data_IF_037535474378
#
_entry.id   IF_037535474378
#
_cell.length_a   1.000
_cell.length_b   1.000
_cell.length_c   1.000
_cell.angle_alpha   90.00
_cell.angle_beta   90.00
_cell.angle_gamma   90.00
#
_symmetry.space_group_name_H-M   'P 1'
#
loop_
_entity.id
_entity.type
_entity.pdbx_description
1 polymer ?
#
# COMPACT_ATOMS: atom_id res chain seq x y z
N UNK A 1 -35.55 -24.54 -9.74
CA UNK A 1 -35.11 -25.77 -9.27
C UNK A 1 -33.25 -25.99 -8.87
N UNK A 2 -32.40 -25.84 -9.98
CA UNK A 2 -30.92 -25.73 -10.24
C UNK A 2 -30.19 -24.81 -9.55
N UNK A 3 -30.68 -23.63 -10.04
CA UNK A 3 -30.26 -22.21 -9.07
C UNK A 3 -30.54 -22.49 -7.62
N UNK A 4 -32.09 -22.64 -7.19
CA UNK A 4 -32.27 -22.88 -5.88
C UNK A 4 -31.04 -23.80 -4.94
N UNK A 5 -31.19 -24.45 -5.62
CA UNK A 5 -29.96 -25.92 -5.16
C UNK A 5 -28.79 -25.27 -5.03
N UNK A 6 -28.37 -24.45 -5.64
CA UNK A 6 -26.41 -23.55 -5.99
C UNK A 6 -26.96 -23.01 -4.80
N UNK A 7 -27.98 -22.25 -4.53
CA UNK A 7 -27.73 -20.71 -3.93
C UNK A 7 -28.09 -21.54 -2.16
N UNK A 8 -28.72 -22.43 -2.13
CA UNK A 8 -28.72 -23.59 -0.85
C UNK A 8 -27.34 -24.20 -0.14
N UNK A 9 -26.74 -24.59 -1.87
CA UNK A 9 -25.27 -24.87 -1.69
C UNK A 9 -24.29 -23.58 -1.10
N UNK A 10 -25.17 -22.44 -0.99
CA UNK A 10 -23.71 -20.97 -0.84
C UNK A 10 -23.44 -20.19 -1.57
N UNK A 11 -24.30 -20.41 -3.08
CA UNK A 11 -23.58 -19.34 -4.20
C UNK A 11 -24.56 -19.23 -5.20
N UNK A 12 -24.79 -17.81 -5.11
CA UNK A 12 -25.92 -17.07 -5.45
C UNK A 12 -25.54 -16.44 -6.77
N UNK A 13 -25.84 -17.25 -7.65
CA UNK A 13 -25.62 -16.42 -9.51
C UNK A 13 -26.31 -15.32 -9.94
N UNK A 14 -27.56 -14.64 -9.41
CA UNK A 14 -27.72 -13.69 -9.55
C UNK A 14 -27.58 -12.39 -9.26
N UNK A 15 -26.82 -12.68 -7.68
CA UNK A 15 -26.09 -11.64 -7.26
C UNK A 15 -24.96 -11.39 -7.74
N UNK A 16 -23.58 -12.89 -8.05
CA UNK A 16 -22.75 -12.69 -8.79
C UNK A 16 -22.87 -11.78 -10.15
N UNK A 17 -24.16 -12.48 -11.02
CA UNK A 17 -24.30 -11.08 -12.39
C UNK A 17 -24.90 -9.90 -11.89
N UNK A 18 -25.01 -9.86 -10.84
CA UNK A 18 -25.70 -8.06 -10.44
C UNK A 18 -24.01 -7.56 -10.33
N UNK A 19 -23.72 -8.19 -9.26
CA UNK A 19 -22.02 -7.58 -8.99
C UNK A 19 -21.24 -6.94 -9.79
N UNK A 20 -21.11 -8.52 -11.05
CA UNK A 20 -20.08 -8.39 -12.02
C UNK A 20 -20.99 -6.99 -12.95
N UNK A 21 -21.98 -6.90 -13.18
CA UNK A 21 -22.69 -5.24 -13.80
C UNK A 21 -22.33 -4.15 -13.18
N UNK A 22 -21.93 -4.32 -12.00
CA UNK A 22 -21.64 -3.21 -11.17
C UNK A 22 -20.38 -2.80 -11.17
N UNK A 23 -19.03 -3.89 -11.46
CA UNK A 23 -18.40 -3.64 -11.48
C UNK A 23 -17.92 -3.71 -12.55
N UNK A 24 -18.44 -3.83 -13.68
CA UNK A 24 -17.62 -3.31 -14.97
C UNK A 24 -18.25 -1.59 -15.13
N UNK A 25 -19.16 -1.17 -14.58
CA UNK A 25 -19.18 0.17 -14.28
C UNK A 25 -18.25 0.96 -13.83
N UNK A 26 -18.17 0.60 -12.73
CA UNK A 26 -16.86 1.04 -11.54
C UNK A 26 -15.65 0.72 -12.17
N UNK A 27 -15.16 -0.24 -12.96
CA UNK A 27 -13.75 -0.36 -13.65
C UNK A 27 -13.33 0.61 -15.04
N UNK A 28 -14.80 1.36 -15.25
CA UNK A 28 -14.15 2.53 -16.42
C UNK A 28 -13.77 3.80 -15.51
N UNK A 29 -13.55 3.32 -14.18
CA UNK A 29 -13.08 4.81 -13.27
C UNK A 29 -11.90 4.77 -13.24
N UNK A 30 -11.20 3.20 -13.59
CA UNK A 30 -9.95 3.29 -13.20
C UNK A 30 -9.34 2.79 -15.28
N UNK A 31 -9.70 3.74 -16.13
CA UNK A 31 -9.35 2.96 -17.17
C UNK A 31 -8.70 3.76 -17.91
N UNK A 32 -7.87 3.16 -19.13
CA UNK A 32 -6.33 3.34 -19.73
C UNK A 32 -6.58 3.35 -20.90
N UNK A 33 -6.13 3.91 -21.86
CA UNK A 33 -6.45 3.73 -23.13
C UNK A 33 -5.44 2.52 -23.92
N UNK A 34 -4.44 2.17 -23.35
CA UNK A 34 -3.98 0.65 -23.89
C UNK A 34 -4.74 -0.64 -23.47
N UNK A 35 -6.02 -0.36 -22.56
CA UNK A 35 -6.42 -1.34 -22.18
C UNK A 35 -7.23 -2.26 -23.45
N UNK A 36 -7.66 -3.50 -23.44
CA UNK A 36 -8.21 -4.12 -24.61
C UNK A 36 -9.04 -5.03 -24.31
N UNK A 37 -10.45 -5.02 -24.65
CA UNK A 37 -11.58 -5.31 -23.91
C UNK A 37 -12.05 -4.86 -22.61
N UNK A 38 -12.52 -5.33 -21.61
CA UNK A 38 -13.16 -4.48 -20.36
C UNK A 38 -13.77 -5.97 -19.16
N UNK A 39 -13.85 -5.60 -18.26
CA UNK A 39 -13.99 -6.07 -17.34
C UNK A 39 -15.39 -7.32 -17.00
N UNK A 40 -15.53 -8.35 -17.13
CA UNK A 40 -16.22 -9.16 -17.68
C UNK A 40 -16.08 -10.16 -18.71
N UNK A 41 -15.28 -10.16 -19.20
CA UNK A 41 -14.44 -11.19 -20.29
C UNK A 41 -13.67 -12.50 -19.18
N UNK A 42 -13.35 -13.52 -20.01
CA UNK A 42 -12.32 -14.53 -19.86
C UNK A 42 -10.88 -13.85 -18.78
N UNK A 43 -10.59 -12.76 -19.53
CA UNK A 43 -8.83 -11.71 -19.10
C UNK A 43 -9.21 -10.56 -19.58
N UNK A 44 -8.52 -9.94 -19.06
CA UNK A 44 -7.90 -8.69 -19.47
C UNK A 44 -6.54 -7.87 -20.31
N UNK A 45 -6.78 -7.74 -21.71
CA UNK A 45 -5.65 -7.02 -21.92
C UNK A 45 -5.03 -5.87 -21.67
N UNK A 46 -3.48 -5.60 -22.33
CA UNK A 46 -3.01 -4.40 -21.98
C UNK A 46 -2.03 -4.46 -22.86
N UNK A 47 -1.81 -3.41 -23.76
CA UNK A 47 -0.99 -3.10 -24.91
C UNK A 47 0.17 -2.51 -24.66
N UNK A 48 0.66 -2.55 -24.30
CA UNK A 48 2.00 -2.41 -23.71
C UNK A 48 3.07 -1.23 -24.87
N UNK A 49 3.76 -0.30 -24.96
CA UNK A 49 4.19 0.45 -25.60
C UNK A 49 5.74 0.50 -25.14
N UNK A 50 6.00 -0.14 -26.26
CA UNK A 50 7.30 -0.60 -26.67
C UNK A 50 7.86 0.68 -27.19
N UNK A 51 7.58 1.59 -27.72
CA UNK A 51 8.31 3.28 -28.12
C UNK A 51 8.83 3.65 -26.79
N UNK A 52 7.99 3.68 -25.59
CA UNK A 52 8.30 4.52 -24.51
C UNK A 52 9.17 3.27 -23.60
N UNK A 53 9.17 2.19 -23.81
CA UNK A 53 9.86 0.98 -23.25
C UNK A 53 10.58 0.24 -23.83
N UNK A 54 11.51 0.45 -24.74
CA UNK A 54 12.16 -0.15 -25.87
C UNK A 54 13.17 -1.35 -25.20
N UNK A 55 13.34 -1.71 -24.07
CA UNK A 55 14.02 -2.48 -22.78
C UNK A 55 12.85 -3.17 -21.78
N UNK A 56 11.60 -3.90 -22.47
CA UNK A 56 10.75 -3.64 -21.32
C UNK A 56 10.61 -4.92 -20.29
N UNK A 57 10.93 -4.55 -18.59
CA UNK A 57 11.14 -5.32 -18.05
C UNK A 57 9.30 -4.86 -17.06
N UNK A 58 8.75 -6.12 -17.39
CA UNK A 58 7.90 -6.27 -16.34
C UNK A 58 7.87 -6.45 -14.74
N UNK A 59 7.39 -6.25 -14.18
CA UNK A 59 7.09 -5.91 -12.51
C UNK A 59 6.07 -6.09 -12.02
N UNK A 60 5.98 -7.46 -10.96
CA UNK A 60 4.76 -7.53 -10.61
C UNK A 60 4.62 -7.66 -9.15
N UNK A 61 3.90 -7.30 -8.65
CA UNK A 61 3.43 -7.38 -6.92
C UNK A 61 2.41 -7.72 -6.35
N UNK A 62 2.09 -8.98 -5.70
CA UNK A 62 0.90 -9.49 -5.18
C UNK A 62 0.95 -9.24 -3.59
N UNK A 63 -0.34 -8.49 -3.21
CA UNK A 63 -0.12 -8.75 -1.86
C UNK A 63 -1.53 -8.41 -1.18
N UNK A 64 -2.18 -8.45 -0.12
CA UNK A 64 -3.52 -8.43 0.22
C UNK A 64 -3.55 -7.42 1.15
N UNK A 65 -5.29 -6.98 1.99
CA UNK A 65 -4.91 -6.02 2.83
C UNK A 65 -4.48 -6.09 4.48
N UNK A 66 -4.51 -7.40 5.04
CA UNK A 66 -4.54 -7.96 6.20
C UNK A 66 -5.84 -7.74 7.16
N UNK A 67 -5.44 -8.01 8.06
CA UNK A 67 -6.10 -8.06 9.18
C UNK A 67 -6.76 -6.23 9.71
N UNK A 68 -6.59 -5.44 9.07
CA UNK A 68 -7.16 -4.29 8.92
C UNK A 68 -8.65 -4.25 8.20
N UNK A 69 -8.96 -5.34 7.61
CA UNK A 69 -10.33 -5.47 7.53
C UNK A 69 -11.63 -5.92 8.56
N UNK A 70 -10.66 -6.53 9.22
CA UNK A 70 -11.49 -6.38 10.92
C UNK A 70 -11.87 -5.43 11.58
N UNK A 71 -10.84 -4.21 11.06
CA UNK A 71 -11.66 -3.09 11.41
C UNK A 71 -13.03 -2.49 10.88
N UNK A 72 -12.85 -2.55 9.23
CA UNK A 72 -13.87 -2.67 8.08
C UNK A 72 -15.12 -3.32 9.12
N UNK A 73 -14.98 -4.55 9.13
CA UNK A 73 -15.87 -5.36 9.65
C UNK A 73 -16.81 -4.95 10.62
N UNK A 74 -15.99 -4.49 11.85
CA UNK A 74 -16.62 -3.93 13.32
C UNK A 74 -17.24 -2.48 13.19
N UNK A 75 -16.95 -1.59 11.84
CA UNK A 75 -17.48 -0.36 11.61
C UNK A 75 -18.27 -0.66 10.45
N UNK A 76 -18.49 -1.50 9.56
CA UNK A 76 -19.28 -1.52 8.73
C UNK A 76 -18.90 -0.96 7.94
N UNK A 77 -17.89 -0.38 7.44
CA UNK A 77 -17.04 1.05 6.39
C UNK A 77 -16.40 -0.02 5.32
N UNK A 78 -16.49 -0.47 4.39
CA UNK A 78 -15.95 -1.14 3.35
C UNK A 78 -15.19 -0.28 2.01
N UNK A 79 -15.47 1.10 2.04
CA UNK A 79 -15.21 1.75 0.61
C UNK A 79 -13.57 1.98 0.60
N UNK A 80 -12.79 1.95 1.94
CA UNK A 80 -11.41 2.56 2.05
C UNK A 80 -10.85 1.15 1.92
N UNK A 81 -11.34 -0.21 2.21
CA UNK A 81 -10.22 -1.65 1.92
C UNK A 81 -9.56 -1.61 0.50
N UNK A 82 -10.32 -1.32 -0.60
CA UNK A 82 -10.13 -1.42 -1.85
C UNK A 82 -8.40 -0.59 -2.40
N UNK A 83 -8.50 0.62 -1.90
CA UNK A 83 -7.36 1.27 -1.61
C UNK A 83 -6.28 0.84 -1.08
N UNK A 84 -6.01 0.32 0.13
CA UNK A 84 -5.35 -0.49 1.03
C UNK A 84 -4.46 -1.60 -0.18
N UNK A 85 -5.54 -2.75 -0.72
CA UNK A 85 -4.86 -3.91 -1.52
C UNK A 85 -4.20 -3.11 -2.77
N UNK A 86 -5.07 -2.26 -3.29
CA UNK A 86 -3.64 -1.40 -4.66
C UNK A 86 -3.16 -0.66 -3.98
N UNK A 87 -2.26 -0.20 -3.15
CA UNK A 87 -1.49 0.70 -2.56
C UNK A 87 -0.29 -0.05 -2.27
N UNK A 88 -0.80 -1.43 -1.50
CA UNK A 88 0.17 -2.57 -1.13
C UNK A 88 0.96 -3.07 -2.26
N UNK A 89 0.28 -3.46 -3.47
CA UNK A 89 1.01 -3.68 -4.57
C UNK A 89 1.55 -2.45 -5.20
N UNK A 90 1.30 -1.59 -6.02
CA UNK A 90 1.42 -1.25 -6.20
C UNK A 90 2.95 -0.01 -5.67
N UNK A 91 2.76 0.10 -4.35
CA UNK A 91 4.00 0.87 -4.18
C UNK A 91 5.27 -0.21 -3.86
N UNK A 92 4.92 -1.65 -4.09
CA UNK A 92 5.65 -2.45 -4.06
C UNK A 92 6.81 -2.77 -5.20
N UNK A 93 5.77 -2.94 -6.29
CA UNK A 93 6.79 -2.56 -7.62
C UNK A 93 7.27 -1.45 -7.64
N UNK A 94 6.69 0.17 -7.10
CA UNK A 94 7.56 1.44 -7.60
C UNK A 94 8.53 1.04 -7.11
N UNK A 95 9.32 0.34 -6.33
CA UNK A 95 10.43 -0.24 -5.69
C UNK A 95 11.55 -0.13 -6.16
N UNK A 96 11.77 -0.50 -7.73
CA UNK A 96 12.11 -1.22 -9.15
C UNK A 96 12.20 0.38 -9.89
N UNK A 97 10.76 1.43 -9.97
CA UNK A 97 11.00 2.71 -10.70
C UNK A 97 9.60 1.94 -11.68
N UNK A 98 8.96 1.16 -11.32
CA UNK A 98 8.01 0.94 -11.92
C UNK A 98 7.31 1.43 -12.64
N UNK A 99 6.09 1.51 -13.82
CA UNK A 99 4.97 2.51 -13.72
C UNK A 99 3.71 1.32 -13.59
N UNK A 100 3.03 1.08 -12.76
CA UNK A 100 1.53 0.25 -12.96
C UNK A 100 1.32 1.04 -14.37
N UNK A 101 0.97 -0.56 -14.58
CA UNK A 101 0.16 -0.83 -16.12
C UNK A 101 -1.40 -1.01 -15.31
N UNK A 102 -1.54 -2.06 -14.96
CA UNK A 102 -3.04 -2.35 -14.86
C UNK A 102 -2.54 -3.04 -12.93
N UNK A 103 -4.21 -4.08 -12.72
CA UNK A 103 -4.44 -4.27 -11.34
C UNK A 103 -5.20 -5.35 -12.10
N UNK A 104 -5.12 -6.57 -11.03
CA UNK A 104 -6.57 -7.63 -10.76
C UNK A 104 -6.93 -7.43 -9.33
N UNK A 105 -8.06 -7.97 -8.94
CA UNK A 105 -8.28 -8.19 -7.70
C UNK A 105 -8.91 -9.60 -7.39
N UNK A 106 -8.78 -10.15 -6.17
CA UNK A 106 -9.22 -11.33 -5.90
C UNK A 106 -10.37 -11.02 -4.52
N UNK A 107 -11.57 -11.27 -4.88
CA UNK A 107 -12.19 -11.58 -3.24
C UNK A 107 -13.05 -12.15 -2.92
N UNK A 108 -12.41 -13.06 -1.98
CA UNK A 108 -13.15 -14.55 -1.60
C UNK A 108 -14.00 -13.56 -0.22
N UNK A 109 -15.18 -14.14 -0.55
CA UNK A 109 -16.68 -13.87 0.50
C UNK A 109 -16.95 -15.32 0.89
N UNK A 110 -17.89 -14.93 2.45
CA UNK A 110 -18.89 -16.05 2.55
C UNK A 110 -19.68 -15.69 2.23
N UNK A 111 -20.20 -15.45 1.85
CA UNK A 111 -21.69 -15.10 1.45
C UNK A 111 -21.68 -13.63 0.42
N UNK A 112 -21.91 -13.22 -0.83
CA UNK A 112 -22.10 -12.47 -1.48
C UNK A 112 -23.44 -11.15 -1.16
N UNK A 113 -22.59 -10.55 -0.50
CA UNK A 113 -23.56 -9.12 -0.42
C UNK A 113 -22.91 -7.90 -1.39
N UNK A 114 -23.91 -7.62 -2.11
CA UNK A 114 -23.66 -7.06 -3.58
C UNK A 114 -23.13 -5.74 -3.16
N UNK A 115 -23.56 -5.10 -2.18
CA UNK A 115 -23.17 -3.75 -1.77
C UNK A 115 -22.05 -3.21 -1.34
N UNK A 116 -21.70 -4.82 -0.25
CA UNK A 116 -20.59 -4.55 0.18
C UNK A 116 -19.47 -4.87 -0.38
N UNK A 117 -19.54 -5.36 -1.55
CA UNK A 117 -18.60 -6.35 -2.70
C UNK A 117 -18.40 -5.29 -3.96
N UNK A 118 -19.33 -4.13 -3.98
CA UNK A 118 -19.53 -2.91 -4.66
C UNK A 118 -18.46 -1.49 -3.88
N UNK A 119 -19.13 -1.65 -2.91
CA UNK A 119 -17.75 -0.81 -2.15
C UNK A 119 -16.67 -0.91 -2.14
N UNK A 120 -16.16 -2.43 -2.15
CA UNK A 120 -14.70 -3.02 -1.66
C UNK A 120 -14.15 -2.63 -2.95
N UNK A 121 -14.92 -2.80 -4.36
CA UNK A 121 -14.67 -2.91 -5.61
C UNK A 121 -14.26 -1.20 -6.08
N UNK A 122 -15.45 -0.56 -5.38
CA UNK A 122 -15.49 0.74 -5.79
C UNK A 122 -13.78 1.31 -4.91
N UNK A 123 -13.41 0.74 -3.69
CA UNK A 123 -12.04 1.49 -2.97
C UNK A 123 -10.80 0.87 -4.45
N UNK A 124 -11.13 -0.24 -5.03
CA UNK A 124 -9.82 -0.47 -6.12
C UNK A 124 -10.07 -0.06 -7.17
N UNK A 125 -10.95 0.36 -7.66
CA UNK A 125 -10.94 1.11 -9.00
C UNK A 125 -10.76 2.87 -8.15
N UNK A 126 -10.46 3.38 -7.10
CA UNK A 126 -10.15 4.21 -6.66
C UNK A 126 -8.78 4.71 -6.34
N UNK A 127 -8.13 3.12 -5.78
CA UNK A 127 -6.85 2.89 -5.83
C UNK A 127 -5.85 3.10 -7.08
N UNK A 128 -6.70 2.36 -7.97
CA UNK A 128 -5.76 2.36 -9.49
C UNK A 128 -6.17 3.86 -10.30
N UNK A 129 -7.03 4.67 -9.96
CA UNK A 129 -7.01 5.86 -10.69
C UNK A 129 -6.11 6.61 -9.76
N UNK A 130 -5.85 6.33 -8.32
CA UNK A 130 -5.22 7.26 -7.67
C UNK A 130 -3.66 6.83 -7.95
N UNK A 131 -3.18 5.74 -8.35
CA UNK A 131 -1.74 5.01 -9.06
C UNK A 131 -1.85 5.33 -10.27
N UNK A 132 -2.59 5.52 -11.11
CA UNK A 132 -2.69 5.73 -12.65
C UNK A 132 -2.12 4.20 -12.98
N UNK A 133 -3.05 3.78 -12.91
CA UNK A 133 -2.94 2.26 -13.41
C UNK A 133 -4.63 1.75 -13.65
N UNK A 134 -4.86 0.64 -14.78
CA UNK A 134 -5.56 -0.01 -14.95
C UNK A 134 -6.57 -0.57 -14.05
N UNK A 135 -8.13 -0.86 -13.75
CA UNK A 135 -8.32 -1.67 -13.35
C UNK A 135 -9.34 -2.80 -14.19
N UNK A 136 -8.38 -4.09 -14.68
CA UNK A 136 -8.75 -4.53 -15.95
C UNK A 136 -9.22 -5.75 -15.78
N UNK A 137 -9.29 -6.78 -14.51
CA UNK A 137 -10.24 -7.65 -14.37
C UNK A 137 -9.72 -7.97 -12.68
N UNK A 138 -11.04 -9.18 -12.30
CA UNK A 138 -10.81 -9.96 -10.70
C UNK A 138 -11.75 -10.92 -10.73
N UNK A 139 -11.38 -11.40 -10.11
CA UNK A 139 -12.44 -12.85 -9.21
C UNK A 139 -13.12 -12.34 -8.03
N UNK A 140 -14.44 -13.10 -8.05
CA UNK A 140 -14.97 -12.80 -6.50
C UNK A 140 -15.88 -13.84 -6.54
N UNK A 141 -15.04 -15.13 -5.64
CA UNK A 141 -15.69 -16.07 -4.54
C UNK A 141 -16.75 -16.08 -3.86
N UNK A 142 -17.39 -16.93 -3.82
CA UNK A 142 -18.20 -17.81 -2.72
C UNK A 142 -17.87 -18.40 -1.90
N UNK A 143 -17.11 -18.52 -1.14
CA UNK A 143 -16.29 -19.62 -0.06
C UNK A 143 -17.26 -20.06 1.27
N UNK A 144 -18.43 -20.29 1.64
CA UNK A 144 -19.28 -20.21 2.29
C UNK A 144 -18.35 -21.16 3.55
N UNK A 145 -17.90 -22.31 3.73
CA UNK A 145 -17.01 -23.01 4.36
C UNK A 145 -16.06 -22.69 5.25
N UNK A 146 -15.04 -22.01 3.99
CA UNK A 146 -13.91 -20.94 4.31
C UNK A 146 -14.29 -19.99 5.45
N UNK A 147 -15.13 -19.30 5.02
CA UNK A 147 -15.07 -17.50 5.76
C UNK A 147 -15.77 -17.67 7.10
N UNK A 148 -16.27 -17.21 7.60
CA UNK A 148 -17.67 -16.74 8.70
C UNK A 148 -18.37 -15.88 8.13
N UNK A 149 -19.68 -15.89 8.32
CA UNK A 149 -20.78 -15.23 7.65
C UNK A 149 -20.29 -13.65 7.77
N UNK A 150 -20.66 -12.93 6.84
CA UNK A 150 -19.89 -11.03 6.64
C UNK A 150 -18.14 -10.95 6.47
N UNK A 151 -18.05 -12.20 6.97
CA UNK A 151 -16.35 -12.35 6.90
C UNK A 151 -15.96 -12.15 4.89
N UNK A 152 -15.03 -11.38 4.98
CA UNK A 152 -14.32 -11.85 3.30
C UNK A 152 -12.84 -11.85 3.36
N UNK A 153 -12.06 -11.62 2.17
CA UNK A 153 -10.34 -11.51 2.47
C UNK A 153 -10.34 -10.38 0.69
N UNK A 154 -9.23 -9.58 0.73
CA UNK A 154 -9.14 -8.93 -0.57
C UNK A 154 -7.65 -9.04 -0.89
N UNK A 155 -7.06 -9.39 -1.96
CA UNK A 155 -6.06 -9.54 -2.83
C UNK A 155 -6.05 -9.25 -3.70
N UNK A 156 -4.64 -8.56 -4.04
CA UNK A 156 -5.01 -8.20 -5.83
C UNK A 156 -3.48 -8.24 -6.22
N UNK A 157 -3.22 -8.20 -7.56
CA UNK A 157 -2.17 -7.78 -8.24
C UNK A 157 -1.88 -6.81 -9.15
N UNK A 158 -0.79 -6.43 -8.98
CA UNK A 158 -0.33 -5.31 -9.55
C UNK A 158 0.90 -5.50 -10.80
N UNK A 159 0.84 -5.33 -11.95
CA UNK A 159 1.87 -5.43 -13.06
C UNK A 159 1.99 -3.79 -13.67
N UNK A 160 3.41 -3.80 -13.55
CA UNK A 160 3.81 -2.47 -13.59
C UNK A 160 5.33 -2.94 -14.95
N UNK A 161 5.75 -1.32 -15.37
CA UNK A 161 6.93 -1.68 -16.71
C UNK A 161 8.02 -0.95 -16.22
N UNK A 162 9.11 -1.24 -16.26
CA UNK A 162 10.59 -0.14 -15.92
C UNK A 162 11.48 -0.63 -17.40
N UNK A 163 12.11 0.12 -18.14
CA UNK A 163 13.37 0.05 -18.93
C UNK A 163 14.00 -0.76 -18.25
N UNK A 164 14.60 -2.50 -18.37
CA UNK A 164 15.85 -2.68 -18.13
C UNK A 164 16.67 -2.23 -17.45
N UNK A 165 17.03 -1.42 -17.96
CA UNK A 165 18.51 -0.46 -17.84
C UNK A 165 18.63 0.80 -17.16
N UNK A 166 17.08 0.95 -15.92
CA UNK A 166 16.26 2.12 -15.19
C UNK A 166 16.29 1.59 -14.49
N UNK A 167 16.30 0.44 -13.72
CA UNK A 167 15.33 -0.72 -13.28
C UNK A 167 16.34 -0.36 -11.50
N UNK A 168 15.59 0.35 -10.90
CA UNK A 168 16.13 0.52 -9.70
C UNK A 168 16.07 -0.76 -8.69
N UNK A 169 17.47 -0.85 -8.25
CA UNK A 169 18.07 -1.92 -7.51
C UNK A 169 18.83 -1.63 -6.16
N UNK A 170 19.02 -0.87 -5.75
CA UNK A 170 19.35 -0.11 -4.55
C UNK A 170 21.12 -0.14 -5.04
N UNK A 171 22.11 -1.05 -5.98
CA UNK A 171 23.18 -1.28 -6.17
C UNK A 171 24.54 0.15 -6.42
N UNK A 172 23.65 0.90 -6.66
CA UNK A 172 23.88 2.42 -6.76
C UNK A 172 24.64 3.22 -6.00
N UNK A 173 23.60 2.74 -4.75
CA UNK A 173 23.82 3.45 -3.60
C UNK A 173 25.53 3.52 -2.82
N UNK A 174 25.91 4.93 -2.34
CA UNK A 174 26.99 4.83 -1.55
C UNK A 174 27.36 6.07 -0.38
N UNK A 175 28.32 6.00 0.42
CA UNK A 175 28.41 6.20 1.30
C UNK A 175 27.85 8.07 1.27
N UNK A 176 27.10 8.44 2.14
CA UNK A 176 26.61 9.85 2.65
C UNK A 176 25.57 10.27 1.21
N UNK A 177 24.99 9.28 0.98
CA UNK A 177 23.42 9.21 0.65
C UNK A 177 22.27 9.81 1.03
N UNK A 178 21.42 10.12 0.51
CA UNK A 178 20.41 11.20 2.13
C UNK A 178 19.32 10.11 1.36
N UNK A 179 18.78 9.87 2.50
CA UNK A 179 17.36 8.98 2.67
C UNK A 179 16.55 10.17 2.98
N UNK A 180 15.40 10.01 2.29
CA UNK A 180 14.30 11.37 2.18
C UNK A 180 13.16 10.16 3.06
N UNK A 181 12.32 10.28 3.90
CA UNK A 181 11.39 9.65 4.46
C UNK A 181 9.98 10.48 3.78
N UNK A 182 9.18 9.80 3.01
CA UNK A 182 7.71 10.27 2.86
C UNK A 182 6.79 9.72 3.34
N UNK A 183 5.77 10.48 3.83
CA UNK A 183 4.73 10.77 5.53
C UNK A 183 3.89 9.48 5.26
N UNK A 184 3.98 9.09 6.11
CA UNK A 184 2.62 8.10 6.10
C UNK A 184 1.27 8.71 6.23
N UNK A 185 0.16 8.23 5.72
CA UNK A 185 -2.04 8.75 6.23
C UNK A 185 -1.89 8.20 7.59
N UNK A 186 -1.15 7.36 8.16
CA UNK A 186 -0.91 6.53 9.33
C UNK A 186 -0.89 5.40 9.34
N UNK A 187 -1.51 4.21 10.38
CA UNK A 187 -0.94 2.95 10.25
C UNK A 187 -0.94 2.13 8.91
N UNK A 188 -1.68 2.69 8.43
CA UNK A 188 -1.45 1.93 6.53
C UNK A 188 -2.36 0.51 7.00
N UNK A 189 -1.64 -0.69 6.39
CA UNK A 189 -2.36 -1.79 5.94
C UNK A 189 -1.49 -2.99 7.17
N UNK A 190 -0.49 -2.51 8.02
CA UNK A 190 0.53 -3.83 8.60
C UNK A 190 0.30 -3.16 10.27
N UNK A 191 0.44 -4.35 10.69
CA UNK A 191 0.04 -4.37 12.43
C UNK A 191 -1.11 -4.65 13.16
N UNK A 192 -2.12 -4.66 12.03
CA UNK A 192 -3.36 -4.36 12.45
C UNK A 192 -3.37 -5.27 13.93
N UNK A 193 -3.53 -6.88 13.62
CA UNK A 193 -3.15 -7.58 14.52
C UNK A 193 -2.90 -7.23 16.46
N UNK A 194 -1.80 -6.59 16.70
CA UNK A 194 -1.44 -5.79 17.77
C UNK A 194 -2.60 -4.63 17.87
N UNK A 195 -2.34 -3.63 16.68
CA UNK A 195 -3.61 -2.36 16.98
C UNK A 195 -4.60 -2.72 17.70
N UNK A 196 -5.48 -3.82 17.41
CA UNK A 196 -6.72 -4.50 17.75
C UNK A 196 -6.50 -5.06 19.04
N UNK A 197 -5.48 -5.74 19.26
CA UNK A 197 -5.12 -6.00 20.44
C UNK A 197 -4.99 -5.36 21.70
N UNK A 198 -4.32 -4.35 21.14
CA UNK A 198 -3.72 -2.56 22.43
C UNK A 198 -5.17 -2.09 22.49
N UNK A 199 -6.26 -2.01 21.45
CA UNK A 199 -8.04 -1.20 21.91
C UNK A 199 -8.56 -2.16 22.46
N UNK A 200 -8.39 -3.60 22.50
CA UNK A 200 -8.77 -4.59 23.33
C UNK A 200 -8.57 -4.38 24.74
N UNK A 201 -7.33 -4.03 24.75
CA UNK A 201 -6.69 -4.19 26.23
C UNK A 201 -6.89 -3.01 26.95
N UNK A 202 -6.96 -1.86 26.18
CA UNK A 202 -7.17 -0.44 26.88
C UNK A 202 -8.78 -0.72 27.06
N UNK A 203 -9.76 -1.44 26.45
CA UNK A 203 -11.11 -0.55 26.97
C UNK A 203 -12.03 -0.11 25.72
N UNK A 204 -10.98 0.64 24.52
CA UNK A 204 -11.33 1.82 23.79
C UNK A 204 -12.19 0.78 22.37
N UNK A 205 -12.97 1.40 22.04
CA UNK A 205 -14.04 0.92 20.73
C UNK A 205 -13.69 1.79 19.73
N UNK A 206 -14.03 1.55 18.27
CA UNK A 206 -14.19 1.79 16.88
C UNK A 206 -14.80 3.31 16.98
N UNK A 207 -15.66 3.39 17.98
CA UNK A 207 -16.77 4.75 17.93
C UNK A 207 -16.21 5.82 18.96
N UNK A 208 -14.88 5.32 19.83
CA UNK A 208 -14.77 6.37 20.69
C UNK A 208 -13.55 6.99 20.03
N UNK A 209 -13.38 8.68 20.61
CA UNK A 209 -12.39 9.52 19.79
C UNK A 209 -11.14 9.50 21.14
N UNK A 210 -10.13 9.59 20.18
CA UNK A 210 -9.20 9.88 21.04
C UNK A 210 -8.15 11.18 20.70
N UNK A 211 -7.35 11.73 21.78
CA UNK A 211 -6.55 13.62 21.54
C UNK A 211 -5.65 12.53 20.39
N UNK A 212 -5.44 14.01 19.29
CA UNK A 212 -4.75 13.74 18.06
C UNK A 212 -5.11 12.84 17.02
N UNK A 213 -6.06 11.77 16.97
CA UNK A 213 -6.73 11.18 16.15
C UNK A 213 -7.71 11.83 15.37
N UNK A 214 -7.73 11.28 14.30
CA UNK A 214 -8.38 12.01 13.18
C UNK A 214 -10.14 11.44 13.30
N UNK A 215 -11.42 12.07 13.80
CA UNK A 215 -12.69 11.78 14.37
C UNK A 215 -12.27 10.66 15.01
N UNK A 216 -13.38 9.57 14.92
CA UNK A 216 -12.94 8.47 15.86
C UNK A 216 -11.71 7.46 15.81
N UNK A 217 -11.96 6.65 16.15
CA UNK A 217 -10.41 5.34 16.50
C UNK A 217 -11.00 4.69 15.00
N UNK A 218 -11.81 4.28 15.05
CA UNK A 218 -12.20 3.75 13.40
C UNK A 218 -12.10 4.89 12.13
N UNK A 219 -12.48 6.14 12.21
CA UNK A 219 -11.92 7.08 11.34
C UNK A 219 -10.25 6.95 11.00
N UNK A 220 -9.47 6.97 11.96
CA UNK A 220 -8.13 6.86 12.33
C UNK A 220 -7.66 5.33 11.39
N UNK A 221 -8.28 4.49 12.00
CA UNK A 221 -7.59 3.12 11.76
C UNK A 221 -8.17 2.82 10.21
N UNK A 222 -9.40 3.09 9.39
CA UNK A 222 -9.35 3.29 8.05
C UNK A 222 -8.75 4.10 6.70
N UNK A 223 -8.23 4.94 7.48
CA UNK A 223 -7.26 6.05 6.90
C UNK A 223 -7.11 5.09 6.13
N UNK A 224 -6.78 5.16 4.11
CA UNK A 224 -6.36 4.33 3.84
C UNK A 224 -4.90 4.80 3.15
N UNK A 225 -4.04 3.12 3.06
CA UNK A 225 -2.12 3.45 2.61
C UNK A 225 -1.84 4.41 1.49
N UNK A 226 -1.48 5.17 1.91
CA UNK A 226 -0.82 6.47 0.87
C UNK A 226 -0.26 5.69 -0.17
N UNK A 227 -0.16 5.76 -1.72
CA UNK A 227 0.25 5.37 -2.76
C UNK A 227 0.71 6.94 -2.93
N UNK A 228 2.11 5.59 -3.29
CA UNK A 228 3.38 6.64 -3.40
C UNK A 228 3.77 7.06 -5.11
N UNK A 229 3.05 6.69 -6.21
CA UNK A 229 3.63 6.50 -7.37
C UNK A 229 3.69 7.71 -8.21
N UNK A 230 2.35 8.77 -7.90
CA UNK A 230 2.51 9.94 -8.57
C UNK A 230 3.80 10.97 -8.27
N UNK A 231 4.22 10.71 -6.83
CA UNK A 231 5.36 11.90 -6.32
C UNK A 231 6.46 11.37 -6.56
N UNK A 232 6.44 9.99 -6.87
CA UNK A 232 7.91 9.24 -7.26
C UNK A 232 8.04 9.46 -8.60
N UNK A 233 7.10 9.40 -9.40
CA UNK A 233 7.24 9.30 -10.88
C UNK A 233 7.53 10.78 -10.84
N UNK A 234 7.26 11.61 -10.28
CA UNK A 234 7.51 12.85 -10.71
C UNK A 234 8.85 13.44 -9.96
N UNK A 235 9.76 12.33 -9.28
CA UNK A 235 11.13 12.28 -9.20
C UNK A 235 11.96 11.97 -10.54
N UNK A 236 11.11 10.67 -11.29
CA UNK A 236 12.06 10.08 -12.33
C UNK A 236 12.03 11.13 -13.34
N UNK A 237 10.57 11.30 -13.48
CA UNK A 237 10.33 12.31 -14.59
C UNK A 237 11.47 13.94 -14.36
N UNK A 238 11.89 14.37 -13.60
CA UNK A 238 12.64 15.58 -13.58
C UNK A 238 14.11 15.02 -13.71
N UNK A 239 14.34 13.93 -13.92
CA UNK A 239 15.81 13.80 -13.76
C UNK A 239 16.68 13.27 -12.37
N UNK A 240 16.19 13.17 -11.05
CA UNK A 240 16.48 12.75 -9.98
C UNK A 240 16.73 11.47 -10.11
N UNK A 241 18.02 11.25 -9.74
CA UNK A 241 19.09 10.16 -9.65
C UNK A 241 18.81 9.06 -8.53
N UNK A 242 17.53 8.78 -8.56
CA UNK A 242 16.75 7.38 -7.27
C UNK A 242 18.12 6.53 -7.29
N UNK A 243 18.61 6.42 -6.08
CA UNK A 243 19.79 5.11 -5.95
C UNK A 243 18.91 4.13 -5.72
N UNK A 244 17.74 4.02 -4.63
CA UNK A 244 16.87 3.11 -3.88
C UNK A 244 15.55 3.57 -3.56
N UNK A 245 14.88 2.64 -3.05
CA UNK A 245 13.89 3.03 -2.95
C UNK A 245 13.00 1.74 -1.97
N UNK A 246 12.47 2.05 -0.98
CA UNK A 246 11.66 0.90 0.07
C UNK A 246 10.70 1.26 0.38
N UNK A 247 9.33 0.99 0.74
CA UNK A 247 7.71 0.52 0.84
C UNK A 247 8.07 -0.09 2.42
N UNK A 248 7.20 0.87 2.97
CA UNK A 248 7.60 0.22 4.70
C UNK A 248 6.48 0.03 5.29
N UNK A 249 6.50 -1.29 5.28
CA UNK A 249 5.16 -2.59 5.22
C UNK A 249 5.32 -3.15 6.94
N UNK A 250 4.96 -4.60 6.88
CA UNK A 250 5.17 -5.32 7.88
C UNK A 250 6.82 -5.41 8.21
N UNK A 251 7.34 -5.58 9.58
CA UNK A 251 8.90 -5.33 9.86
C UNK A 251 8.96 -3.50 9.87
N UNK A 252 8.03 -2.59 9.52
CA UNK A 252 8.57 -1.32 9.27
C UNK A 252 9.96 -0.90 8.80
N UNK A 253 10.66 0.21 9.24
CA UNK A 253 11.93 0.78 9.05
C UNK A 253 13.22 0.01 8.92
N UNK A 254 12.59 -0.82 9.97
CA UNK A 254 14.08 -1.66 10.82
C UNK A 254 13.88 -2.85 9.60
N UNK A 255 12.98 -4.13 8.76
CA UNK A 255 13.14 -4.74 8.07
C UNK A 255 12.93 -4.24 6.66
N UNK A 256 12.54 -3.10 6.26
CA UNK A 256 12.14 -2.71 4.93
C UNK A 256 13.41 -2.21 3.90
N UNK A 257 14.03 -1.43 4.63
CA UNK A 257 15.44 -0.27 4.71
C UNK A 257 16.16 -1.24 4.07
N UNK A 258 16.34 -2.12 4.59
CA UNK A 258 17.88 -3.29 4.31
C UNK A 258 17.95 -3.68 3.47
N UNK A 259 16.31 -4.13 2.91
CA UNK A 259 16.06 -5.12 1.81
C UNK A 259 16.35 -4.32 -0.06
N UNK A 260 16.89 -2.74 0.68
CA UNK A 260 17.54 -2.27 -0.75
C UNK A 260 18.81 -1.98 -0.44
N UNK A 261 19.70 -2.22 0.54
CA UNK A 261 20.58 -1.39 0.65
C UNK A 261 21.65 -2.52 0.46
N UNK A 262 22.76 -2.21 -0.42
CA UNK A 262 24.11 -2.95 -0.81
C UNK A 262 24.93 -3.37 0.43
N UNK A 263 25.81 -4.65 -0.03
CA UNK A 263 26.57 -5.25 1.21
C UNK A 263 27.66 -3.83 1.61
N UNK A 264 28.40 -3.75 2.36
CA UNK A 264 28.93 -3.31 3.21
C UNK A 264 28.76 -1.57 3.31
N UNK A 265 26.94 -1.25 3.51
CA UNK A 265 26.30 -0.51 3.51
C UNK A 265 25.38 -0.37 5.00
N UNK A 266 25.02 0.90 5.92
CA UNK A 266 23.61 0.73 6.31
C UNK A 266 23.23 2.28 6.45
N UNK A 267 21.63 1.78 6.64
CA UNK A 267 20.77 3.34 6.97
C UNK A 267 21.03 3.35 8.16
N UNK A 268 21.53 5.02 8.36
CA UNK A 268 21.81 5.68 9.74
C UNK A 268 20.59 6.49 9.88
N UNK A 269 19.66 6.50 10.99
CA UNK A 269 17.89 7.08 10.75
C UNK A 269 17.85 8.22 12.25
N UNK A 270 17.62 9.41 11.91
CA UNK A 270 18.06 10.36 13.00
C UNK A 270 16.36 10.12 13.64
N UNK A 271 15.98 9.59 15.15
CA UNK A 271 15.01 10.08 15.49
C UNK A 271 14.58 11.53 15.51
N UNK A 272 13.01 11.95 15.96
CA UNK A 272 12.69 13.34 15.70
C UNK A 272 12.84 13.72 14.29
N UNK A 273 13.89 13.69 13.17
CA UNK A 273 13.81 14.29 11.87
C UNK A 273 12.28 14.01 11.07
N UNK A 274 11.54 13.75 11.66
CA UNK A 274 10.32 13.75 11.24
C UNK A 274 9.14 13.48 11.48
N UNK A 275 8.12 13.81 11.69
CA UNK A 275 6.51 14.16 11.81
C UNK A 275 5.90 12.51 12.49
N UNK A 276 6.12 11.98 13.66
CA UNK A 276 5.19 10.61 14.28
C UNK A 276 3.79 11.32 14.64
N UNK A 277 3.14 10.67 13.63
CA UNK A 277 1.38 10.87 14.19
C UNK A 277 1.15 10.31 15.79
N UNK A 278 -0.23 11.18 16.43
CA UNK A 278 -0.77 10.95 17.63
C UNK A 278 -1.17 9.47 17.43
N UNK A 279 -1.49 8.34 16.73
CA UNK A 279 -1.74 7.49 16.83
C UNK A 279 -0.97 5.92 16.85
N UNK A 280 0.74 6.58 16.67
CA UNK A 280 1.80 5.82 17.02
C UNK A 280 2.65 5.94 18.30
N UNK A 281 1.95 7.55 18.65
CA UNK A 281 2.30 7.71 20.15
C UNK A 281 1.49 6.44 21.12
N UNK A 282 0.35 6.65 20.81
CA UNK A 282 -0.44 6.08 21.68
C UNK A 282 -0.43 4.98 21.37
N UNK A 283 -0.30 3.74 20.66
CA UNK A 283 0.11 2.47 19.99
C UNK A 283 1.17 2.20 20.80
N UNK A 284 2.51 2.95 21.07
CA UNK A 284 3.71 2.72 21.07
C UNK A 284 3.63 3.19 23.32
N UNK A 285 3.13 3.71 23.33
CA UNK A 285 2.86 3.72 25.02
C UNK A 285 1.75 2.28 25.78
N UNK A 286 0.72 2.18 24.27
CA UNK A 286 0.21 1.12 25.30
C UNK A 286 0.67 -0.18 24.93
N UNK A 287 1.54 -0.60 24.01
CA UNK A 287 2.44 -1.84 24.03
C UNK A 287 3.39 -1.65 24.70
N UNK A 288 3.78 -0.38 25.48
CA UNK A 288 4.97 -0.19 26.37
C UNK A 288 6.20 -0.94 25.30
N UNK A 289 6.50 0.23 24.31
CA UNK A 289 7.38 -0.29 23.47
C UNK A 289 8.83 0.74 22.94
N UNK A 290 10.16 0.47 23.12
CA UNK A 290 10.94 1.68 22.99
C UNK A 290 10.46 1.88 21.33
N UNK A 291 10.73 3.18 21.20
CA UNK A 291 10.75 3.35 19.89
C UNK A 291 11.46 2.84 18.43
N UNK A 292 12.63 2.09 18.64
CA UNK A 292 12.86 0.96 17.48
C UNK A 292 12.27 -0.23 17.82
N UNK A 293 11.48 -0.72 18.53
CA UNK A 293 10.71 -1.83 18.71
C UNK A 293 9.57 -1.33 17.85
N UNK A 294 8.71 -0.27 18.37
CA UNK A 294 7.39 -0.20 17.87
C UNK A 294 8.09 0.33 16.07
N UNK A 295 8.88 1.07 15.55
CA UNK A 295 9.42 1.45 14.59
C UNK A 295 9.94 -0.08 13.32
N UNK A 296 9.85 -1.49 14.51
CA UNK A 296 9.89 -2.56 13.81
C UNK A 296 8.06 -3.13 13.07
N UNK A 297 7.51 -2.32 14.15
CA UNK A 297 5.88 -3.22 14.01
C UNK A 297 5.30 -2.37 12.97
N UNK A 298 5.51 -0.94 13.02
CA UNK A 298 4.62 0.14 12.25
C UNK A 298 5.55 1.22 11.27
N UNK A 299 5.41 1.64 10.82
CA UNK A 299 5.80 2.76 9.76
C UNK A 299 6.23 4.00 10.29
N UNK A 300 5.44 4.28 11.66
CA UNK A 300 5.99 5.38 12.58
C UNK A 300 5.87 6.83 12.27
N UNK A 301 4.89 7.12 11.46
CA UNK A 301 5.05 8.05 10.09
C UNK A 301 5.55 8.38 8.73
N UNK A 302 6.45 7.08 8.66
CA UNK A 302 7.33 7.49 7.24
C UNK A 302 6.44 5.63 6.29
N UNK A 303 5.64 6.18 5.57
CA UNK A 303 5.33 4.89 4.59
C UNK A 303 6.07 4.71 3.25
N UNK A 304 7.10 5.59 2.64
CA UNK A 304 7.74 5.29 1.62
C UNK A 304 9.57 5.62 1.75
N UNK A 305 10.60 5.46 1.20
CA UNK A 305 11.30 5.58 1.49
C UNK A 305 12.47 5.92 -0.28
N UNK A 306 12.78 6.95 -0.60
CA UNK A 306 13.93 7.46 -1.42
C UNK A 306 15.41 7.73 -1.00
N UNK A 307 16.23 7.17 -1.91
CA UNK A 307 17.27 7.11 -1.71
C UNK A 307 18.11 7.97 -2.74
N UNK A 308 18.62 9.22 -2.32
CA UNK A 308 19.59 10.26 -3.73
C UNK A 308 20.73 10.54 -3.08
N UNK A 309 21.60 10.89 -4.11
CA UNK A 309 22.23 12.15 -3.97
C UNK A 309 22.65 12.86 -3.34
N UNK A 310 23.15 13.54 -2.13
CA UNK A 310 23.53 14.81 -0.73
C UNK A 310 23.15 15.77 -1.84
N UNK A 311 23.37 16.08 -2.94
CA UNK A 311 23.61 17.57 -4.22
C UNK A 311 22.14 17.24 -4.57
N UNK A 312 21.50 16.13 -4.42
CA UNK A 312 19.83 16.44 -5.21
C UNK A 312 18.84 16.27 -3.85
N UNK A 313 18.76 16.36 -3.26
CA UNK A 313 18.34 15.99 -1.55
C UNK A 313 16.99 17.45 -1.49
N UNK A 314 17.50 18.65 -2.27
CA UNK A 314 16.91 19.72 -2.03
C UNK A 314 16.29 19.72 -2.87
N UNK A 315 16.43 19.48 -4.53
CA UNK A 315 15.38 19.65 -5.48
C UNK A 315 14.57 18.31 -5.23
N UNK A 316 14.82 17.20 -4.57
CA UNK A 316 13.72 15.93 -4.54
C UNK A 316 12.38 16.69 -3.35
N UNK A 317 13.12 17.12 -2.15
CA UNK A 317 12.16 17.56 -1.54
C UNK A 317 11.41 18.80 -2.09
N UNK A 318 11.46 19.35 -3.36
CA UNK A 318 11.06 20.57 -3.67
C UNK A 318 10.20 19.83 -4.84
N UNK A 319 10.26 18.81 -5.03
CA UNK A 319 9.75 18.20 -6.58
C UNK A 319 8.90 17.66 -5.25
N UNK A 320 9.01 16.69 -4.79
CA UNK A 320 8.05 16.32 -3.86
C UNK A 320 6.95 17.10 -3.22
N UNK A 321 7.12 17.77 -2.35
CA UNK A 321 6.35 19.20 -1.70
C UNK A 321 5.40 19.56 -2.76
N UNK A 322 5.81 19.61 -4.09
CA UNK A 322 5.07 20.61 -5.60
C UNK A 322 4.09 19.44 -5.82
N UNK A 323 4.24 18.29 -5.59
CA UNK A 323 3.45 17.09 -5.82
C UNK A 323 2.60 16.91 -4.86
N UNK A 324 2.48 17.51 -3.49
CA UNK A 324 1.98 17.44 -2.36
C UNK A 324 1.77 16.53 -1.28
N UNK A 325 3.05 16.05 -1.90
CA UNK A 325 3.93 14.71 -0.81
C UNK A 325 4.69 15.38 0.23
N UNK A 326 4.25 15.32 1.44
CA UNK A 326 5.13 15.70 2.39
C UNK A 326 6.40 14.90 3.07
N UNK A 327 7.58 15.31 2.83
CA UNK A 327 8.63 14.48 2.59
C UNK A 327 9.54 15.27 3.54
N UNK A 328 10.47 14.73 4.15
CA UNK A 328 11.54 14.70 5.38
C UNK A 328 13.19 13.79 4.89
N UNK A 329 14.20 14.79 5.10
CA UNK A 329 15.14 14.42 5.19
C UNK A 329 15.46 13.16 6.67
N UNK A 330 15.53 12.34 6.83
CA UNK A 330 15.61 11.22 8.06
C UNK A 330 16.38 9.81 8.13
N UNK A 331 17.20 10.36 7.22
CA UNK A 331 19.08 9.66 7.73
C UNK A 331 19.75 10.05 6.62
N UNK A 332 20.71 8.86 6.52
CA UNK A 332 21.91 8.99 5.21
C UNK A 332 22.58 7.68 5.71
N UNK A 333 23.32 7.09 4.37
CA UNK A 333 23.92 6.09 3.73
C UNK A 333 25.10 5.97 4.60
N UNK A 334 25.75 5.12 5.36
CA UNK A 334 27.02 4.94 5.64
C UNK A 334 27.83 3.58 5.56
N UNK A 335 29.19 3.34 6.17
CA UNK A 335 29.60 2.28 5.74
C UNK A 335 28.57 1.66 7.16
N UNK A 336 28.55 -0.37 6.94
CA UNK A 336 27.84 -1.21 7.69
C UNK A 336 27.43 -2.25 7.07
N UNK A 337 26.85 -2.92 8.26
CA UNK A 337 26.31 -4.96 7.68
C UNK A 337 25.06 -4.72 7.35
N UNK A 338 24.69 -3.61 6.30
CA UNK A 338 23.06 -3.82 5.98
C UNK A 338 22.11 -3.46 6.70
N UNK A 339 22.27 -3.21 8.14
CA UNK A 339 21.57 -2.36 9.30
C UNK A 339 20.84 -0.99 9.52
N UNK A 340 19.82 -0.79 10.10
CA UNK A 340 19.55 0.48 10.41
C UNK A 340 20.12 0.86 12.12
N UNK A 341 20.67 1.62 11.38
CA UNK A 341 21.36 2.27 13.26
C UNK A 341 20.54 3.76 13.22
N UNK A 342 20.14 3.52 14.52
CA UNK A 342 19.41 4.83 15.53
C UNK A 342 20.37 5.84 16.17
N UNK A 343 20.08 7.41 15.67
CA UNK A 343 20.78 8.33 15.97
C UNK A 343 19.73 9.31 16.89
N UNK A 344 19.77 8.93 18.00
CA UNK A 344 19.12 9.67 19.16
C UNK A 344 18.21 8.77 19.71
N UNK A 345 17.61 8.02 19.38
CA UNK A 345 17.17 6.83 20.34
C UNK A 345 17.29 7.08 21.37
N UNK A 346 16.25 7.32 22.33
CA UNK A 346 16.13 6.79 24.08
C UNK A 346 15.50 5.52 24.16
N UNK A 347 16.66 4.56 24.10
CA UNK A 347 16.31 3.23 24.73
C UNK A 347 15.42 3.14 26.42
#
# INVERSE_FOLDING_TARGET
MAADLYKQAGVDIDAGNEAAKRYAKIGKMAGRPEVIGGIGGFSGGFRLDVTKYPEPLLVSGTDGVGTKIKVAFATNRHDTIGIDCVAMCVNDILTSGAEPLFFLDYLAVNTLDVDVAEAVVSGVAKGCQEAGCALIGGETAEMGDVYKRGDYDLAGTAVGVVNASAAINGSAMTKGDVIIGLASNGVHSNGYSLVRKLLLDAGVGYGDELPGFRGTVGDELLTPTAIYVKPVHQLLENGVNIRGMAHITGGGLVDNLPRTIPDGLSARLRVGSWHVRPVFEWLQKQAGMSFTEAARVWNMGVGYVVVVPREEADAALAILAKAGQTATVIGEIVPGDGTVLWEGAKD
#
